data_IF_284321768553
#
_entry.id   IF_284321768553
#
_cell.length_a   1.000
_cell.length_b   1.000
_cell.length_c   1.000
_cell.angle_alpha   90.00
_cell.angle_beta   90.00
_cell.angle_gamma   90.00
#
_symmetry.space_group_name_H-M   'P 1'
#
loop_
_entity.id
_entity.type
_entity.pdbx_description
1 polymer ?
#
# COMPACT_ATOMS: atom_id res chain seq x y z
N UNK A 1 -7.74 16.05 6.00
CA UNK A 1 -7.97 15.05 4.99
C UNK A 1 -7.49 13.72 5.81
N UNK A 2 -8.27 12.66 4.82
CA UNK A 2 -8.23 11.08 5.26
C UNK A 2 -7.08 10.18 4.17
N UNK A 3 -6.45 9.14 5.00
CA UNK A 3 -5.56 8.68 4.56
C UNK A 3 -6.31 7.28 4.32
N UNK A 4 -6.19 6.16 2.77
CA UNK A 4 -6.84 5.25 2.93
C UNK A 4 -6.25 4.24 2.07
N UNK A 5 -6.08 3.21 2.99
CA UNK A 5 -5.38 2.24 2.51
C UNK A 5 -6.24 0.62 2.20
N UNK A 6 -5.79 0.54 0.92
CA UNK A 6 -6.51 -0.98 0.12
C UNK A 6 -5.67 -2.05 -0.07
N UNK A 7 -5.23 -3.12 0.32
CA UNK A 7 -5.45 -4.62 0.29
C UNK A 7 -6.62 -5.21 -0.42
N UNK A 8 -6.19 -5.04 -1.95
CA UNK A 8 -7.07 -5.51 -3.00
C UNK A 8 -6.51 -6.68 -3.44
N UNK A 9 -8.00 -7.70 -3.05
CA UNK A 9 -7.92 -8.79 -3.91
C UNK A 9 -7.94 -9.21 -5.16
N UNK A 10 -7.19 -9.96 -5.97
CA UNK A 10 -6.69 -9.76 -7.60
C UNK A 10 -7.52 -9.97 -8.27
N UNK A 11 -8.77 -11.36 -7.68
CA UNK A 11 -9.91 -11.52 -8.39
C UNK A 11 -10.81 -11.91 -6.95
N UNK A 12 -12.30 -11.89 -8.17
CA UNK A 12 -13.26 -11.71 -7.40
C UNK A 12 -13.74 -12.64 -6.39
N UNK A 13 -12.99 -14.06 -6.25
CA UNK A 13 -13.40 -14.89 -5.37
C UNK A 13 -12.54 -14.07 -3.74
N UNK A 14 -11.50 -13.95 -3.66
CA UNK A 14 -11.22 -13.23 -2.51
C UNK A 14 -11.55 -12.02 -2.19
N UNK A 15 -11.90 -11.80 -1.09
CA UNK A 15 -12.24 -10.15 -0.73
C UNK A 15 -10.80 -9.25 0.16
N UNK A 16 -11.29 -8.14 0.15
CA UNK A 16 -10.02 -7.03 -0.46
C UNK A 16 -10.64 -6.89 1.71
N UNK A 17 -9.17 -5.63 2.06
CA UNK A 17 -9.30 -4.50 3.42
C UNK A 17 -9.06 -3.57 3.17
N UNK A 18 -9.62 -2.66 3.45
CA UNK A 18 -9.60 -1.04 3.83
C UNK A 18 -9.41 -0.97 5.54
N UNK A 19 -8.16 0.46 5.30
CA UNK A 19 -8.16 1.00 6.29
C UNK A 19 -8.13 2.22 6.26
N UNK A 20 -8.51 2.90 6.95
CA UNK A 20 -8.53 4.76 7.15
C UNK A 20 -7.72 5.08 8.37
N UNK A 21 -6.88 5.90 8.24
CA UNK A 21 -5.87 7.06 8.98
C UNK A 21 -6.53 8.19 8.71
N UNK A 22 -6.97 9.48 10.37
CA UNK A 22 -7.23 10.55 10.26
C UNK A 22 -5.87 11.25 11.17
N UNK A 23 -5.91 12.33 10.95
CA UNK A 23 -4.75 12.92 11.92
C UNK A 23 -5.49 12.99 12.97
N UNK A 24 -4.82 13.46 14.33
CA UNK A 24 -5.36 13.76 15.86
C UNK A 24 -5.40 15.40 15.59
N UNK A 25 -4.79 15.98 15.42
CA UNK A 25 -5.48 17.28 14.77
C UNK A 25 -5.10 17.91 13.96
N UNK A 26 -5.14 18.88 14.18
CA UNK A 26 -4.55 19.87 12.05
C UNK A 26 -2.91 20.06 11.99
N UNK A 27 -2.51 19.56 12.92
CA UNK A 27 -0.46 19.54 12.85
C UNK A 27 -0.59 17.96 11.82
N UNK A 28 -1.11 17.19 11.81
CA UNK A 28 -0.76 15.96 10.93
C UNK A 28 0.34 15.49 11.20
N UNK A 29 0.84 15.42 12.76
CA UNK A 29 2.16 14.82 12.97
C UNK A 29 1.71 13.28 14.08
N UNK A 30 0.69 13.72 14.09
CA UNK A 30 0.28 12.02 14.42
C UNK A 30 -1.66 11.97 13.87
N UNK A 31 -1.26 10.30 13.25
CA UNK A 31 -2.27 9.22 12.95
C UNK A 31 -2.86 8.68 13.77
N UNK A 32 -4.65 8.39 13.67
CA UNK A 32 -4.80 6.78 14.50
C UNK A 32 -6.01 6.51 13.42
N UNK A 33 -5.99 5.49 13.85
CA UNK A 33 -7.36 4.54 12.86
C UNK A 33 -8.60 4.67 13.01
N UNK A 34 -9.18 5.31 12.53
CA UNK A 34 -10.67 5.68 12.25
C UNK A 34 -11.59 4.56 12.23
N UNK A 35 -11.24 3.67 11.08
CA UNK A 35 -12.23 2.65 10.97
C UNK A 35 -11.38 1.62 9.59
N UNK A 36 -12.20 0.51 9.56
CA UNK A 36 -11.46 -0.02 9.26
C UNK A 36 -12.69 -1.46 8.43
N UNK A 37 -12.29 -1.92 7.75
CA UNK A 37 -13.60 -3.10 7.17
C UNK A 37 -12.72 -4.09 6.30
N UNK A 38 -13.01 -5.64 7.09
CA UNK A 38 -11.91 -6.37 6.06
C UNK A 38 -13.57 -6.99 5.22
N UNK A 39 -13.05 -8.38 4.35
CA UNK A 39 -13.92 -9.32 3.77
C UNK A 39 -14.93 -8.39 2.26
N UNK A 40 -14.11 -7.55 2.17
CA UNK A 40 -15.30 -6.42 1.26
C UNK A 40 -14.70 -7.17 -0.37
N UNK A 41 -16.09 -7.78 -0.98
CA UNK A 41 -16.18 -8.57 -2.33
C UNK A 41 -15.42 -7.79 -3.95
N UNK A 42 -16.45 -6.66 -3.99
CA UNK A 42 -16.77 -6.08 -4.98
C UNK A 42 -16.08 -4.54 -4.73
N UNK A 43 -15.69 -4.19 -5.99
CA UNK A 43 -15.14 -3.10 -5.88
C UNK A 43 -16.20 -1.66 -5.69
N UNK A 44 -17.11 -1.61 -5.91
CA UNK A 44 -18.41 -0.89 -5.40
C UNK A 44 -18.68 -0.92 -3.59
N UNK A 45 -18.50 -2.82 -3.30
CA UNK A 45 -18.37 -2.38 -2.11
C UNK A 45 -17.03 -1.44 -1.12
N UNK A 46 -16.21 -1.73 -1.74
CA UNK A 46 -14.86 -0.36 -1.51
C UNK A 46 -15.29 0.96 -1.83
N UNK A 47 -15.55 1.26 -2.69
CA UNK A 47 -16.18 2.59 -3.32
C UNK A 47 -17.02 2.90 -1.58
N UNK A 48 -17.92 2.07 -2.04
CA UNK A 48 -18.99 2.58 -0.99
C UNK A 48 -18.48 2.73 0.35
N UNK A 49 -17.76 2.08 1.19
CA UNK A 49 -17.09 2.02 2.12
C UNK A 49 -16.15 3.09 2.27
N UNK A 50 -15.30 3.57 1.86
CA UNK A 50 -14.76 4.68 1.28
C UNK A 50 -15.43 5.92 0.91
N UNK A 51 -16.70 5.91 0.46
CA UNK A 51 -17.62 6.93 0.41
C UNK A 51 -18.11 7.46 1.96
N UNK A 52 -18.18 6.30 2.48
CA UNK A 52 -18.94 6.64 3.77
C UNK A 52 -18.36 7.36 4.71
N UNK A 53 -17.35 7.06 4.53
CA UNK A 53 -16.18 8.23 5.05
C UNK A 53 -15.53 9.17 4.77
N UNK A 54 -16.22 9.12 3.60
CA UNK A 54 -15.42 10.75 2.91
C UNK A 54 -16.09 12.25 3.55
N UNK A 55 -15.12 12.84 3.71
CA UNK A 55 -16.13 14.34 4.45
C UNK A 55 -16.25 15.31 3.47
N UNK A 56 -15.37 15.09 2.21
CA UNK A 56 -15.49 16.22 0.97
C UNK A 56 -14.10 17.29 1.12
N UNK A 57 -13.29 16.89 2.15
CA UNK A 57 -11.83 17.43 2.44
C UNK A 57 -10.90 16.47 1.30
N UNK A 58 -9.61 16.66 2.01
CA UNK A 58 -8.31 15.82 1.10
C UNK A 58 -8.79 14.62 1.16
N UNK A 59 -8.64 13.51 0.41
CA UNK A 59 -8.68 11.78 0.18
C UNK A 59 -7.83 11.23 -0.42
N UNK A 60 -6.50 10.60 0.15
CA UNK A 60 -5.49 10.16 -0.44
C UNK A 60 -5.71 8.76 0.12
N UNK A 61 -5.33 8.04 -1.30
CA UNK A 61 -5.78 6.33 -1.41
C UNK A 61 -4.93 5.81 -1.59
N UNK A 62 -3.87 4.56 -1.07
CA UNK A 62 -3.16 3.77 -1.10
C UNK A 62 -3.73 2.36 -1.62
N UNK A 63 -2.75 2.11 -3.00
CA UNK A 63 -3.60 0.49 -3.13
C UNK A 63 -2.63 -0.95 -3.33
N UNK A 64 -2.84 -1.94 -2.66
CA UNK A 64 -1.58 -2.95 -3.01
C UNK A 64 -2.49 -3.61 -4.63
N UNK A 65 -2.31 -2.96 -5.19
CA UNK A 65 -2.15 -3.72 -6.94
C UNK A 65 -2.18 -2.46 -8.14
N UNK A 66 -1.67 -3.44 -8.65
CA UNK A 66 -1.54 -2.92 -10.44
C UNK A 66 -2.81 -1.82 -10.97
N UNK A 67 -2.37 -0.62 -10.87
CA UNK A 67 -3.16 0.46 -10.95
C UNK A 67 -3.57 0.64 -12.28
N UNK A 68 -2.22 1.45 -13.30
CA UNK A 68 -1.96 1.23 -14.89
C UNK A 68 -1.22 0.37 -15.41
N UNK A 69 -1.76 -0.23 -15.95
CA UNK A 69 -0.90 -1.96 -16.51
C UNK A 69 -1.60 -2.01 -18.49
N UNK A 70 -0.61 -0.98 -18.96
CA UNK A 70 -0.92 -0.39 -20.79
C UNK A 70 -0.03 -1.59 -21.45
N UNK A 71 0.49 -2.77 -20.94
CA UNK A 71 1.72 -3.89 -21.64
C UNK A 71 0.93 -4.72 -21.22
N UNK A 72 0.55 -5.63 -22.85
CA UNK A 72 0.04 -6.77 -23.10
C UNK A 72 0.99 -8.19 -22.55
N UNK A 73 2.24 -7.91 -22.62
CA UNK A 73 3.18 -8.92 -22.34
C UNK A 73 4.49 -7.49 -21.63
N UNK A 74 5.61 -8.91 -21.04
CA UNK A 74 6.44 -8.35 -20.38
C UNK A 74 6.08 -7.73 -19.40
N UNK A 75 7.03 -6.77 -18.66
CA UNK A 75 6.98 -6.28 -17.26
C UNK A 75 7.26 -4.68 -17.29
N UNK A 76 6.13 -4.18 -16.56
CA UNK A 76 6.05 -2.98 -16.24
C UNK A 76 7.41 -1.98 -15.97
N UNK A 77 8.07 -0.73 -16.63
CA UNK A 77 9.63 -0.11 -16.25
C UNK A 77 9.94 0.16 -14.56
N UNK A 78 8.81 0.52 -13.92
CA UNK A 78 8.42 0.39 -12.61
C UNK A 78 8.72 -1.00 -11.52
N UNK A 79 8.54 -2.46 -12.20
CA UNK A 79 8.41 -3.49 -11.45
C UNK A 79 10.13 -3.99 -11.45
N UNK A 80 10.73 -4.03 -12.99
CA UNK A 80 12.01 -4.06 -13.73
C UNK A 80 12.97 -3.10 -12.32
N UNK A 81 12.67 -2.02 -12.26
CA UNK A 81 13.46 -1.18 -11.39
C UNK A 81 13.67 -1.00 -9.97
N UNK A 82 12.29 -1.58 -9.62
CA UNK A 82 11.99 -2.13 -8.25
C UNK A 82 12.72 -3.24 -7.73
N UNK A 83 12.52 -4.09 -8.54
CA UNK A 83 13.32 -5.59 -8.45
C UNK A 83 15.21 -5.38 -8.48
N UNK A 84 15.62 -4.38 -9.45
CA UNK A 84 16.53 -4.28 -9.42
C UNK A 84 17.51 -3.67 -7.74
N UNK A 85 16.89 -3.06 -7.22
CA UNK A 85 16.71 -1.78 -5.66
C UNK A 85 16.84 -3.14 -4.55
N UNK A 86 15.33 -3.95 -5.25
CA UNK A 86 14.62 -4.37 -3.69
C UNK A 86 15.18 -5.68 -3.72
N UNK A 87 15.87 -5.95 -4.53
CA UNK A 87 15.87 -7.87 -4.56
C UNK A 87 16.65 -8.59 -3.83
N UNK A 88 17.75 -7.57 -3.48
CA UNK A 88 18.43 -8.35 -1.86
C UNK A 88 17.63 -8.31 -1.12
N UNK A 89 16.38 -7.68 -0.60
CA UNK A 89 15.77 -7.59 0.80
C UNK A 89 14.42 -8.44 0.17
N UNK A 90 14.29 -9.44 -1.23
CA UNK A 90 13.54 -10.44 -1.42
C UNK A 90 12.40 -9.66 -1.59
N UNK A 91 12.21 -8.59 -2.15
CA UNK A 91 11.21 -7.22 -1.85
C UNK A 91 10.59 -6.85 -3.21
N UNK A 92 11.61 -7.21 -4.57
CA UNK A 92 11.12 -6.86 -5.88
C UNK A 92 9.58 -7.61 -6.33
N UNK A 93 9.03 -6.52 -6.47
CA UNK A 93 7.81 -6.88 -7.45
C UNK A 93 7.98 -8.00 -8.37
N UNK A 94 6.58 -8.97 -9.01
CA UNK A 94 6.42 -9.62 -9.42
C UNK A 94 5.92 -9.23 -11.02
N UNK A 95 6.34 -9.31 -11.96
CA UNK A 95 5.75 -8.59 -13.08
C UNK A 95 4.53 -8.73 -13.32
N UNK A 96 3.58 -7.84 -13.96
CA UNK A 96 2.33 -7.82 -14.37
C UNK A 96 2.09 -6.96 -15.69
N UNK A 97 1.20 -7.88 -16.59
CA UNK A 97 0.70 -7.36 -17.39
C UNK A 97 -0.65 -8.20 -18.16
N UNK A 98 -1.41 -6.97 -19.01
CA UNK A 98 -2.67 -8.00 -19.29
C UNK A 98 -2.72 -9.35 -19.55
N UNK A 99 -2.08 -10.10 -19.91
CA UNK A 99 -2.14 -11.54 -20.25
C UNK A 99 -1.72 -12.25 -19.07
N UNK A 100 -0.98 -12.06 -17.89
CA UNK A 100 -1.10 -12.40 -16.55
C UNK A 100 -2.40 -12.31 -16.01
N UNK A 101 -3.06 -10.75 -16.15
CA UNK A 101 -3.86 -10.67 -15.54
C UNK A 101 -5.23 -11.37 -15.70
N UNK A 102 -5.22 -12.00 -17.42
CA UNK A 102 -6.68 -12.67 -17.67
C UNK A 102 -7.01 -11.45 -18.72
N UNK A 103 -6.41 -10.19 -18.95
CA UNK A 103 -7.58 -9.35 -19.34
C UNK A 103 -8.82 -8.59 -18.36
N UNK A 104 -8.59 -9.05 -17.19
CA UNK A 104 -9.14 -8.38 -15.88
C UNK A 104 -8.12 -7.77 -14.95
N UNK A 105 -8.06 -6.39 -15.06
CA UNK A 105 -7.57 -5.48 -14.14
C UNK A 105 -8.19 -4.85 -12.99
N UNK A 106 -8.84 -5.64 -11.90
CA UNK A 106 -9.57 -5.14 -10.59
C UNK A 106 -8.73 -3.76 -10.78
N UNK A 107 -7.74 -3.40 -10.07
CA UNK A 107 -6.94 -2.19 -9.58
C UNK A 107 -7.71 -1.10 -10.91
N UNK A 108 -7.69 -1.46 -12.09
CA UNK A 108 -7.90 -0.13 -12.89
C UNK A 108 -9.32 -0.10 -13.20
N UNK A 109 -10.32 -0.99 -12.56
CA UNK A 109 -11.68 -0.85 -12.51
C UNK A 109 -12.25 -0.45 -11.28
N UNK A 110 -11.35 -0.33 -9.92
CA UNK A 110 -11.09 0.11 -8.65
C UNK A 110 -10.76 1.68 -8.84
N UNK A 111 -9.99 2.23 -9.83
CA UNK A 111 -9.31 3.24 -9.90
C UNK A 111 -10.10 4.26 -10.07
N UNK A 112 -11.16 3.44 -11.51
CA UNK A 112 -12.07 4.24 -12.65
C UNK A 112 -13.11 4.74 -11.36
N UNK A 113 -13.65 3.70 -10.57
CA UNK A 113 -14.58 4.03 -9.46
C UNK A 113 -14.75 5.02 -8.86
N UNK A 114 -13.15 5.00 -8.15
CA UNK A 114 -12.72 6.22 -7.23
C UNK A 114 -13.15 7.34 -8.24
N UNK A 115 -12.57 7.26 -8.75
CA UNK A 115 -12.27 8.76 -9.76
C UNK A 115 -13.66 9.45 -10.09
N UNK A 116 -14.74 8.30 -10.63
CA UNK A 116 -16.42 8.74 -10.92
C UNK A 116 -17.20 9.13 -9.98
N UNK A 117 -16.69 8.32 -8.71
CA UNK A 117 -17.54 8.18 -7.21
C UNK A 117 -16.91 9.83 -6.79
N UNK A 118 -15.46 9.23 -6.14
CA UNK A 118 -15.04 10.35 -5.29
C UNK A 118 -13.82 11.53 -5.74
N UNK A 119 -13.96 11.72 -7.15
CA UNK A 119 -13.08 12.59 -7.92
C UNK A 119 -12.00 12.61 -7.72
N UNK A 120 -11.14 11.14 -7.40
CA UNK A 120 -9.42 10.73 -6.91
C UNK A 120 -8.90 10.56 -8.32
N UNK A 121 -7.47 11.18 -8.32
CA UNK A 121 -7.00 10.90 -9.66
C UNK A 121 -5.56 10.02 -9.34
N UNK A 122 -5.14 9.01 -10.27
CA UNK A 122 -3.54 8.98 -10.07
C UNK A 122 -2.74 9.47 -10.22
N UNK A 123 -2.71 11.37 -10.54
CA UNK A 123 -1.66 11.79 -10.51
C UNK A 123 -0.70 12.02 -9.09
N UNK A 124 0.56 11.55 -8.89
CA UNK A 124 1.09 11.08 -7.78
C UNK A 124 2.07 12.69 -7.86
N UNK A 125 1.99 13.89 -8.35
CA UNK A 125 3.02 14.60 -8.30
C UNK A 125 1.32 15.70 -7.36
N UNK A 126 1.97 16.46 -6.25
CA UNK A 126 1.46 17.33 -5.46
C UNK A 126 2.20 18.05 -4.85
N UNK A 127 2.22 19.05 -3.77
CA UNK A 127 2.87 19.57 -2.57
C UNK A 127 2.63 18.40 -1.92
N UNK A 128 3.61 18.83 -0.88
CA UNK A 128 3.81 17.88 0.49
C UNK A 128 2.55 18.85 1.56
N UNK A 129 1.94 18.31 2.63
CA UNK A 129 1.24 18.88 3.25
C UNK A 129 -0.14 19.27 2.64
N UNK A 130 -0.30 19.03 1.39
CA UNK A 130 -1.61 19.92 0.53
C UNK A 130 -2.63 19.17 1.10
N UNK A 131 -3.65 19.89 2.09
CA UNK A 131 -5.04 18.94 2.93
C UNK A 131 -6.01 18.95 1.82
N UNK A 132 -5.50 19.44 0.25
CA UNK A 132 -7.43 19.06 -0.32
C UNK A 132 -6.89 18.67 -1.76
N UNK A 133 -5.53 17.31 -1.85
CA UNK A 133 -5.41 16.75 -2.87
C UNK A 133 -6.69 15.50 -1.94
N UNK A 134 -6.75 14.99 -3.92
CA UNK A 134 -7.29 13.62 -4.00
C UNK A 134 -7.06 12.93 -4.73
N UNK A 135 -6.61 11.51 -4.30
CA UNK A 135 -5.76 10.63 -5.11
C UNK A 135 -5.46 9.17 -5.12
N UNK A 136 -5.43 8.47 -6.03
CA UNK A 136 -5.76 7.10 -5.75
C UNK A 136 -3.65 6.62 -6.50
N UNK A 137 -3.46 6.13 -5.37
CA UNK A 137 -1.77 5.64 -5.93
C UNK A 137 -1.93 3.93 -5.47
N UNK A 138 -0.86 3.71 -6.86
CA UNK A 138 -0.56 1.98 -6.66
C UNK A 138 0.59 2.11 -5.44
N UNK A 139 0.71 1.49 -4.42
CA UNK A 139 1.68 0.86 -3.42
C UNK A 139 2.11 -0.57 -3.46
N UNK A 140 3.21 -0.77 -2.67
CA UNK A 140 3.49 -2.33 -2.85
C UNK A 140 4.35 -2.28 -1.48
N UNK A 141 3.61 -3.22 -0.45
CA UNK A 141 3.28 -3.20 0.87
C UNK A 141 4.63 -4.02 1.39
N UNK A 142 5.34 -4.81 0.30
CA UNK A 142 6.41 -5.69 1.03
C UNK A 142 7.62 -5.00 0.44
N UNK A 143 7.69 -4.18 -0.29
CA UNK A 143 9.11 -3.18 -0.77
C UNK A 143 8.76 -2.42 0.92
N UNK A 144 7.71 -1.21 0.61
CA UNK A 144 7.55 -0.48 2.06
C UNK A 144 8.08 -0.77 2.95
N UNK A 145 7.76 -2.19 3.50
CA UNK A 145 7.83 -2.84 4.64
C UNK A 145 9.65 -3.00 4.72
N UNK A 146 10.17 -2.73 3.83
CA UNK A 146 11.47 -3.25 3.88
C UNK A 146 12.40 -1.80 4.36
N UNK A 147 11.88 -0.87 3.39
CA UNK A 147 12.46 0.61 3.95
C UNK A 147 12.11 1.28 5.20
N UNK A 148 10.80 1.07 5.68
CA UNK A 148 10.21 1.74 6.52
C UNK A 148 10.84 0.86 8.20
N UNK A 149 11.28 -0.02 8.00
CA UNK A 149 11.38 -0.95 9.10
C UNK A 149 13.02 -1.28 9.11
N UNK A 150 13.70 -0.88 8.04
CA UNK A 150 15.19 -1.60 7.56
C UNK A 150 15.56 -3.19 7.73
N UNK A 151 14.79 -3.93 7.33
CA UNK A 151 14.68 -5.44 7.32
C UNK A 151 15.83 -5.46 6.09
N UNK A 152 16.78 -6.68 6.51
CA UNK A 152 17.78 -6.84 5.56
C UNK A 152 16.86 -8.25 4.21
N UNK A 153 15.42 -8.77 5.06
CA UNK A 153 14.71 -10.04 4.14
C UNK A 153 13.29 -9.49 4.30
N UNK A 154 12.48 -9.78 3.12
CA UNK A 154 11.03 -9.29 3.63
C UNK A 154 10.51 -10.41 4.52
N UNK A 155 9.37 -9.66 4.74
CA UNK A 155 8.64 -11.09 6.17
C UNK A 155 7.78 -11.89 5.33
N UNK A 156 7.89 -13.00 6.23
CA UNK A 156 7.14 -14.38 5.35
C UNK A 156 5.91 -14.29 6.19
N UNK A 157 5.38 -13.93 6.27
CA UNK A 157 4.11 -14.14 6.77
C UNK A 157 2.53 -14.79 6.15
N UNK A 158 2.78 -14.38 4.68
CA UNK A 158 2.01 -14.65 3.64
C UNK A 158 1.95 -15.97 3.35
N UNK A 159 0.84 -16.54 3.11
CA UNK A 159 0.59 -18.25 2.51
C UNK A 159 1.53 -18.72 1.69
N UNK A 160 2.32 -19.69 1.89
CA UNK A 160 3.24 -20.06 0.93
C UNK A 160 3.70 -21.49 0.63
N UNK A 161 3.72 -22.42 -0.45
CA UNK A 161 4.63 -23.59 -0.37
C UNK A 161 5.51 -23.61 0.69
N UNK A 162 5.81 -24.08 1.28
CA UNK A 162 7.30 -24.80 2.63
C UNK A 162 7.25 -23.75 3.72
N UNK A 163 6.12 -22.56 3.92
CA UNK A 163 5.95 -22.71 5.40
C UNK A 163 5.47 -22.75 6.46
N UNK A 164 5.14 -23.28 7.13
CA UNK A 164 4.51 -23.82 8.72
C UNK A 164 3.97 -22.57 8.93
N UNK A 165 2.25 -23.07 9.66
CA UNK A 165 1.61 -21.96 10.09
C UNK A 165 2.19 -21.38 11.45
N UNK A 166 3.05 -22.17 12.29
CA UNK A 166 3.60 -21.09 13.06
C UNK A 166 4.71 -20.74 13.01
N UNK A 167 5.60 -21.20 11.83
CA UNK A 167 6.85 -19.71 11.03
C UNK A 167 5.70 -18.65 10.61
N UNK A 168 4.62 -18.27 10.28
CA UNK A 168 4.06 -17.27 9.81
C UNK A 168 3.26 -16.67 10.56
N UNK A 169 2.84 -17.43 11.96
CA UNK A 169 2.23 -16.55 13.28
C UNK A 169 3.33 -15.70 13.89
N UNK A 170 4.89 -16.38 14.21
CA UNK A 170 5.75 -15.71 14.17
C UNK A 170 6.33 -14.10 13.47
N UNK A 171 5.80 -14.46 12.17
CA UNK A 171 6.22 -13.46 11.63
C UNK A 171 5.45 -12.27 11.38
N UNK A 172 3.79 -12.74 11.55
CA UNK A 172 2.77 -11.72 11.99
C UNK A 172 2.96 -11.02 13.49
N UNK A 173 3.42 -11.74 14.19
CA UNK A 173 3.83 -11.32 15.80
C UNK A 173 4.78 -9.77 15.55
N UNK A 174 5.96 -10.55 14.48
CA UNK A 174 6.53 -9.54 14.47
C UNK A 174 6.37 -8.41 13.31
N UNK A 175 5.45 -8.76 12.68
CA UNK A 175 4.89 -7.70 11.59
C UNK A 175 4.17 -6.15 12.42
N UNK A 176 3.09 -6.93 13.41
CA UNK A 176 2.66 -6.48 14.66
C UNK A 176 3.21 -5.50 15.07
N UNK A 177 4.79 -6.15 15.98
CA UNK A 177 5.67 -5.25 16.54
C UNK A 177 6.32 -3.98 15.72
N UNK A 178 6.44 -4.35 14.55
CA UNK A 178 6.83 -2.91 13.67
C UNK A 178 5.96 -2.01 13.17
N UNK A 179 4.63 -2.58 13.03
CA UNK A 179 4.05 -1.60 12.77
C UNK A 179 3.30 -0.91 14.12
N UNK A 180 3.92 -1.15 15.40
CA UNK A 180 4.15 -0.54 16.74
C UNK A 180 4.68 0.49 16.91
N UNK A 181 5.86 0.26 16.55
CA UNK A 181 7.32 1.12 15.93
C UNK A 181 6.66 2.58 15.26
N UNK A 182 5.73 2.25 14.56
CA UNK A 182 5.34 3.45 13.63
C UNK A 182 4.58 5.05 14.59
N UNK A 183 4.15 4.51 16.67
CA UNK A 183 3.90 5.57 17.56
C UNK A 183 5.28 6.14 18.00
N UNK A 184 6.55 5.74 17.41
CA UNK A 184 7.92 6.92 17.28
C UNK A 184 8.50 7.35 16.23
N UNK A 185 7.67 7.06 14.96
CA UNK A 185 8.07 7.59 13.37
C UNK A 185 7.58 8.51 13.43
N UNK A 186 7.65 9.40 12.15
CA UNK A 186 7.04 10.45 11.65
C UNK A 186 6.37 10.84 10.11
N UNK A 187 5.16 10.75 9.63
CA UNK A 187 4.23 11.00 11.12
C UNK A 187 3.98 9.90 11.95
N UNK A 188 3.85 10.17 12.84
CA UNK A 188 3.17 9.18 13.86
C UNK A 188 2.46 8.18 14.16
N UNK A 189 2.10 6.81 13.69
CA UNK A 189 0.94 6.16 14.16
C UNK A 189 0.63 5.64 15.57
N UNK A 190 -0.21 6.01 16.34
CA UNK A 190 -1.41 5.73 17.08
C UNK A 190 -1.71 4.05 16.67
N UNK A 191 -0.80 3.17 18.00
CA UNK A 191 -1.37 1.36 17.28
C UNK A 191 -2.65 1.23 17.47
N UNK A 192 -3.37 0.57 16.56
CA UNK A 192 -5.01 0.41 16.83
C UNK A 192 -5.03 -0.86 17.87
N UNK A 193 -5.87 -1.30 18.15
CA UNK A 193 -5.64 -1.82 19.63
C UNK A 193 -5.90 -3.45 18.71
N UNK A 194 -6.17 -3.51 17.81
CA UNK A 194 -6.57 -4.63 17.03
C UNK A 194 -5.25 -5.40 16.48
N UNK A 195 -4.14 -4.52 16.21
CA UNK A 195 -2.76 -5.12 16.03
C UNK A 195 -2.47 -6.31 16.81
N UNK A 196 -3.02 -6.16 18.37
CA UNK A 196 -2.11 -7.29 19.34
C UNK A 196 -3.30 -8.36 19.37
N UNK A 197 -4.41 -8.51 18.38
CA UNK A 197 -5.45 -9.38 18.03
C UNK A 197 -5.20 -10.62 16.87
N UNK A 198 -4.10 -10.63 17.02
CA UNK A 198 -3.60 -12.53 16.41
C UNK A 198 -4.93 -13.03 16.52
N UNK A 199 -5.58 -13.66 15.18
CA UNK A 199 -6.93 -14.40 14.58
C UNK A 199 -6.13 -15.91 15.73
N UNK A 200 -6.98 -15.95 16.48
CA UNK A 200 -7.18 -18.04 17.12
C UNK A 200 -7.65 -18.90 16.42
N UNK A 201 -8.42 -18.36 15.15
CA UNK A 201 -8.82 -19.63 13.94
C UNK A 201 -7.95 -19.27 12.87
N UNK A 202 -7.83 -20.29 11.93
CA UNK A 202 -6.58 -20.10 10.77
C UNK A 202 -7.49 -20.08 9.70
N UNK A 203 -6.93 -19.82 8.78
CA UNK A 203 -7.59 -19.92 7.38
C UNK A 203 -8.73 -18.88 6.85
N UNK A 204 -9.28 -18.40 6.94
CA UNK A 204 -10.03 -16.97 6.01
C UNK A 204 -9.70 -16.13 7.27
N UNK A 205 -9.99 -16.26 8.68
CA UNK A 205 -9.75 -14.90 9.95
C UNK A 205 -8.41 -14.55 9.77
N UNK A 206 -7.47 -15.74 9.63
CA UNK A 206 -5.68 -15.18 9.53
C UNK A 206 -5.81 -14.46 8.47
N UNK A 207 -6.47 -14.48 6.90
CA UNK A 207 -6.11 -14.11 5.83
C UNK A 207 -6.45 -12.78 5.71
N UNK A 208 -7.99 -12.35 6.77
CA UNK A 208 -8.26 -11.26 6.87
C UNK A 208 -7.24 -10.06 7.43
N UNK A 209 -7.23 -10.91 8.75
CA UNK A 209 -6.06 -10.40 9.38
C UNK A 209 -4.85 -9.78 8.58
N UNK A 210 -4.48 -10.40 7.68
CA UNK A 210 -3.25 -10.26 6.65
C UNK A 210 -4.20 -9.39 5.77
N UNK A 211 -4.69 -8.79 5.42
CA UNK A 211 -5.15 -7.80 4.74
C UNK A 211 -5.47 -6.70 4.90
N UNK A 212 -5.57 -6.65 6.41
CA UNK A 212 -6.21 -5.52 7.26
C UNK A 212 -4.46 -4.98 7.44
N UNK A 213 -3.91 -5.78 7.76
CA UNK A 213 -2.18 -5.08 8.02
C UNK A 213 -1.32 -4.92 7.00
N UNK A 214 -1.66 -5.13 5.70
CA UNK A 214 -1.48 -4.65 4.67
C UNK A 214 -2.15 -3.09 3.89
N UNK A 215 -3.04 -3.24 4.32
CA UNK A 215 -4.27 -2.32 4.21
C UNK A 215 -3.66 -0.68 5.15
N UNK A 216 -3.39 -1.58 6.68
CA UNK A 216 -2.87 -0.07 7.14
C UNK A 216 -1.83 0.35 6.62
N UNK A 217 -0.88 -0.51 5.84
CA UNK A 217 0.36 -0.38 5.84
C UNK A 217 0.14 0.73 4.61
N UNK A 218 -0.74 0.23 3.55
CA UNK A 218 -0.65 1.13 2.19
C UNK A 218 -1.70 2.36 2.53
N UNK A 219 -1.93 2.76 3.58
CA UNK A 219 -2.22 4.29 4.20
C UNK A 219 -1.34 4.85 5.15
N UNK A 220 -0.62 4.04 5.72
CA UNK A 220 0.60 5.12 6.13
C UNK A 220 1.69 5.35 5.16
N UNK A 221 2.02 4.32 3.94
CA UNK A 221 2.63 5.37 2.83
C UNK A 221 2.16 6.04 2.48
N UNK A 222 0.80 6.40 2.02
CA UNK A 222 0.37 7.37 1.50
C UNK A 222 0.57 8.75 2.32
N UNK A 223 0.28 8.65 3.39
CA UNK A 223 0.34 9.33 4.72
C UNK A 223 1.80 10.26 4.57
N UNK A 224 2.86 9.04 4.84
CA UNK A 224 4.22 9.28 4.69
C UNK A 224 4.16 10.13 3.74
N UNK A 225 3.76 9.59 2.09
CA UNK A 225 4.62 10.73 0.81
C UNK A 225 3.63 11.75 0.71
N UNK A 226 2.26 12.02 1.59
CA UNK A 226 1.83 13.31 1.71
C UNK A 226 2.92 14.30 2.83
N UNK A 227 3.25 13.92 4.01
CA UNK A 227 3.78 14.41 4.79
C UNK A 227 5.29 14.62 4.16
N UNK A 228 6.02 13.80 3.52
CA UNK A 228 7.37 14.58 3.13
C UNK A 228 7.73 14.88 1.79
N UNK A 229 6.57 14.33 0.57
CA UNK A 229 6.55 14.53 -1.24
C UNK A 229 7.62 12.95 -1.22
N UNK A 230 8.13 13.57 -2.87
CA UNK A 230 9.11 12.88 -3.23
C UNK A 230 10.31 13.34 -2.85
N UNK A 231 11.34 12.49 -2.51
CA UNK A 231 12.55 12.51 -2.25
C UNK A 231 13.54 11.69 -1.44
N UNK A 232 14.21 11.98 -0.28
CA UNK A 232 14.61 10.88 0.71
C UNK A 232 13.98 10.36 1.57
N UNK A 233 12.95 10.27 1.84
CA UNK A 233 11.87 9.31 2.81
C UNK A 233 10.80 8.40 1.65
N UNK A 234 10.57 9.02 0.57
CA UNK A 234 9.49 8.25 -0.33
C UNK A 234 10.37 8.45 -1.76
N UNK A 235 9.59 7.42 -2.64
CA UNK A 235 10.15 7.71 -4.45
C UNK A 235 8.73 7.23 -4.78
N UNK A 236 8.38 7.54 -6.02
CA UNK A 236 7.57 6.90 -7.38
C UNK A 236 8.38 6.41 -8.11
N UNK A 237 8.53 5.07 -8.54
CA UNK A 237 9.51 4.36 -9.16
C UNK A 237 7.86 4.19 -10.63
N UNK A 238 8.59 4.67 -11.78
CA UNK A 238 7.54 4.97 -13.55
C UNK A 238 6.89 5.73 -13.27
N UNK A 239 6.62 5.76 -14.00
CA UNK A 239 5.19 7.07 -14.86
C UNK A 239 4.09 6.56 -14.78
N UNK A 240 3.29 8.06 -15.28
CA UNK A 240 1.83 7.78 -14.91
C UNK A 240 1.21 7.56 -16.66
N UNK A 241 2.59 6.97 -17.61
CA UNK A 241 1.92 6.33 -19.10
C UNK A 241 1.98 4.87 -19.29
N UNK A 242 3.57 4.37 -18.15
CA UNK A 242 3.52 3.00 -18.26
C UNK A 242 3.28 2.57 -16.50
N UNK A 243 2.36 3.38 -15.95
CA UNK A 243 2.55 2.45 -14.64
C UNK A 243 3.78 2.76 -14.14
N UNK A 244 3.20 3.22 -12.64
CA UNK A 244 3.94 3.87 -11.45
C UNK A 244 4.25 2.72 -9.86
N UNK A 245 5.29 2.66 -9.18
CA UNK A 245 4.54 2.05 -7.35
C UNK A 245 5.16 3.31 -6.77
N UNK A 246 4.46 3.68 -5.95
CA UNK A 246 4.71 4.20 -4.84
C UNK A 246 5.52 3.68 -3.28
N UNK A 247 6.20 4.12 -2.99
CA UNK A 247 7.29 3.30 -2.02
C UNK A 247 8.29 4.09 -1.16
N UNK A 248 8.39 3.48 0.13
CA UNK A 248 9.42 4.69 0.82
C UNK A 248 10.43 4.07 0.75
N UNK A 249 11.49 5.08 1.26
CA UNK A 249 13.23 4.49 0.56
C UNK A 249 14.08 5.20 2.01
N UNK A 250 15.27 4.46 2.15
CA UNK A 250 16.03 4.40 2.98
C UNK A 250 17.03 5.46 1.83
N UNK A 251 17.92 6.07 2.28
CA UNK A 251 18.84 6.98 1.61
C UNK A 251 19.51 6.02 0.39
N UNK A 252 19.84 5.33 0.69
CA UNK A 252 20.38 4.01 -0.10
C UNK A 252 20.22 3.45 -1.22
N UNK A 253 18.50 3.60 -0.75
CA UNK A 253 17.42 2.83 -1.47
C UNK A 253 16.92 4.02 -2.85
N UNK A 254 16.64 5.17 -2.23
CA UNK A 254 16.41 6.46 -3.02
C UNK A 254 17.68 6.82 -4.19
N UNK A 255 19.20 6.55 -3.72
CA UNK A 255 20.44 6.57 -4.53
C UNK A 255 20.03 5.64 -6.18
N UNK A 256 19.63 3.66 -5.03
CA UNK A 256 19.55 2.79 -6.26
C UNK A 256 18.62 3.39 -7.30
N UNK A 257 17.20 3.82 -6.97
CA UNK A 257 16.58 4.11 -7.47
C UNK A 257 16.48 5.54 -8.62
N UNK A 258 17.21 6.74 -8.24
CA UNK A 258 16.98 7.72 -8.94
C UNK A 258 18.60 7.45 -10.30
N UNK A 259 19.74 6.24 -10.00
CA UNK A 259 20.49 5.68 -10.94
C UNK A 259 19.79 4.92 -11.84
N UNK A 260 18.45 4.23 -11.47
CA UNK A 260 17.84 3.77 -12.98
C UNK A 260 17.35 4.76 -13.55
N UNK A 261 16.35 5.59 -13.07
CA UNK A 261 15.94 6.41 -13.88
C UNK A 261 16.74 7.41 -15.07
N UNK A 262 17.97 7.63 -14.81
CA UNK A 262 18.94 8.51 -15.90
C UNK A 262 19.32 7.41 -16.84
N UNK A 263 18.94 5.96 -16.55
CA UNK A 263 19.33 5.38 -17.97
C UNK A 263 18.37 4.60 -19.19
N UNK A 264 17.40 5.43 -18.41
CA UNK A 264 15.91 4.91 -19.05
C UNK A 264 15.29 6.23 -20.37
#
# INVERSE_FOLDING_TARGET
>A
MRFVGIDLAWGDRNTSAVVVLEPRDASYETLQTLEWHDALGSNEEIVRFVGSIDKGAGLLIGVDAPLIVPNIHGERPCETQLRRCFGRYEAGPLPVNQRICGGRLRGEGLLHLLRTTLGTTPEYRFPPLEPTVRRCLEVFPRSAQCALFHLKRSLKYKAKSGRSLQSRLAEYARYATLLESLETARPSLLPPSWLSEVPKRYGRELKRYEDRLDALLCAYVVATYWHYGEGEHCCVVGDSRHGYILTPVTPELAICLRKGAAQA
#
